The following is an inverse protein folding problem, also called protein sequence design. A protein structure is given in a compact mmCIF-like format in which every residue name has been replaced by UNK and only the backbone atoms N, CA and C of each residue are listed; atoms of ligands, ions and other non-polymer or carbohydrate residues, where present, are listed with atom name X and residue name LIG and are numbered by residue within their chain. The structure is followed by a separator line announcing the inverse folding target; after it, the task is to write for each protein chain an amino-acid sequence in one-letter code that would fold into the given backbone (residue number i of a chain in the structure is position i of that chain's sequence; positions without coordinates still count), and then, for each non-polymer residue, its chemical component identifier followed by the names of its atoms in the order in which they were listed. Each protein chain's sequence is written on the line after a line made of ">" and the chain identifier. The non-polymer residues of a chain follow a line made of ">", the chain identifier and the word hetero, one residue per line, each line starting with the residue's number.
data_IF_579241249360
#
_entry.id   IF_579241249360
#
_cell.length_a   1.000
_cell.length_b   1.000
_cell.length_c   1.000
_cell.angle_alpha   90.00
_cell.angle_beta   90.00
_cell.angle_gamma   90.00
#
_symmetry.space_group_name_H-M   'P 1'
#
loop_
_entity.id
_entity.type
_entity.pdbx_description
1 polymer ?
#
# COMPACT_ATOMS: atom_id res chain seq x y z
N UNK A 1 26.15 49.76 -27.39
CA UNK A 1 24.77 49.31 -27.24
C UNK A 1 24.67 47.63 -26.94
N UNK A 2 24.47 47.10 -25.98
CA UNK A 2 24.34 45.90 -25.72
C UNK A 2 22.92 45.58 -25.81
N UNK A 3 22.01 44.70 -26.23
CA UNK A 3 20.98 43.90 -26.26
C UNK A 3 21.39 42.62 -25.40
N UNK A 4 20.62 42.69 -24.62
CA UNK A 4 20.19 41.58 -23.43
C UNK A 4 18.83 40.90 -23.68
N UNK A 5 19.23 39.56 -24.84
CA UNK A 5 17.67 39.06 -24.93
C UNK A 5 17.65 38.02 -23.60
N UNK A 6 16.06 38.75 -22.66
CA UNK A 6 15.91 38.46 -21.57
C UNK A 6 14.95 37.25 -22.33
N UNK A 7 15.59 35.58 -21.46
CA UNK A 7 14.93 34.85 -22.30
C UNK A 7 13.72 34.25 -21.27
N UNK A 8 12.73 34.23 -21.20
CA UNK A 8 11.33 34.49 -20.58
C UNK A 8 11.57 32.97 -20.28
N UNK A 9 11.19 32.69 -18.37
CA UNK A 9 10.72 31.70 -17.69
C UNK A 9 9.70 31.05 -17.98
N UNK A 10 9.71 30.05 -19.23
CA UNK A 10 8.49 29.08 -19.38
C UNK A 10 9.11 27.58 -19.48
N UNK A 11 9.34 26.96 -18.02
CA UNK A 11 9.70 26.06 -17.08
C UNK A 11 8.51 25.17 -16.21
N UNK A 12 7.51 24.92 -17.08
CA UNK A 12 6.42 24.34 -15.65
C UNK A 12 5.66 23.38 -16.54
N UNK A 13 6.00 22.48 -18.16
CA UNK A 13 5.42 21.73 -18.36
C UNK A 13 6.60 20.54 -19.11
N UNK A 14 7.68 20.08 -18.20
CA UNK A 14 7.84 18.65 -18.75
C UNK A 14 7.08 17.63 -18.16
N UNK A 15 6.20 17.00 -18.81
CA UNK A 15 5.73 15.56 -18.30
C UNK A 15 6.75 14.88 -17.66
N UNK A 16 7.05 14.38 -17.00
CA UNK A 16 8.23 13.31 -16.39
C UNK A 16 7.68 11.80 -17.05
N UNK A 17 8.08 11.85 -18.28
CA UNK A 17 7.90 10.36 -18.61
C UNK A 17 8.47 9.27 -17.87
N UNK A 18 7.90 8.63 -16.89
CA UNK A 18 8.38 7.41 -16.42
C UNK A 18 9.48 6.77 -17.47
N UNK A 19 10.50 6.86 -16.26
CA UNK A 19 11.91 5.98 -16.60
C UNK A 19 12.06 4.62 -16.98
N UNK A 20 12.58 4.11 -17.83
CA UNK A 20 12.26 2.89 -18.51
C UNK A 20 12.72 1.98 -17.24
N UNK A 21 13.50 2.55 -16.15
CA UNK A 21 13.68 1.32 -14.95
C UNK A 21 11.90 1.50 -14.12
N UNK A 22 11.28 2.53 -14.30
CA UNK A 22 9.95 2.98 -13.72
C UNK A 22 9.17 1.84 -14.16
N UNK A 23 9.02 1.78 -15.31
CA UNK A 23 8.04 1.14 -16.53
C UNK A 23 8.25 -0.18 -15.89
N UNK A 24 9.32 -0.77 -15.88
CA UNK A 24 9.73 -2.00 -15.69
C UNK A 24 9.29 -2.41 -14.01
N UNK A 25 9.57 -1.76 -13.07
CA UNK A 25 8.65 -1.72 -11.88
C UNK A 25 7.28 -2.22 -11.97
N UNK A 26 6.70 -1.13 -12.92
CA UNK A 26 5.27 -1.48 -12.58
C UNK A 26 4.96 -2.36 -13.42
N UNK A 27 5.78 -2.84 -14.55
CA UNK A 27 4.81 -4.08 -15.31
C UNK A 27 4.90 -5.49 -14.01
N UNK A 28 6.54 -5.38 -13.48
CA UNK A 28 6.81 -6.36 -12.25
C UNK A 28 5.50 -6.57 -11.29
N UNK A 29 5.30 -5.35 -10.72
CA UNK A 29 3.98 -5.43 -10.14
C UNK A 29 2.77 -5.80 -10.73
N UNK A 30 2.43 -5.17 -11.65
CA UNK A 30 1.31 -5.75 -12.45
C UNK A 30 1.50 -7.68 -12.52
N UNK A 31 2.62 -8.29 -12.88
CA UNK A 31 2.85 -9.71 -12.91
C UNK A 31 2.62 -10.10 -12.13
N UNK A 32 3.27 -9.20 -10.47
CA UNK A 32 3.02 -10.17 -9.53
C UNK A 32 1.38 -9.87 -9.45
N UNK A 33 0.97 -8.89 -9.17
CA UNK A 33 -0.54 -8.96 -8.89
C UNK A 33 -1.33 -9.45 -9.93
N UNK A 34 -1.18 -9.97 -10.72
CA UNK A 34 -1.47 -11.26 -11.92
C UNK A 34 -1.30 -12.63 -11.19
N UNK A 35 -0.12 -12.90 -10.25
CA UNK A 35 0.11 -14.70 -9.95
C UNK A 35 0.86 -14.64 -11.01
N UNK A 36 1.53 -14.09 -12.35
CA UNK A 36 2.43 -14.86 -13.33
C UNK A 36 4.00 -14.70 -12.71
N UNK A 37 4.30 -13.73 -11.26
CA UNK A 37 5.43 -14.12 -10.41
C UNK A 37 5.07 -14.39 -8.81
N UNK A 38 5.22 -15.34 -8.80
CA UNK A 38 4.96 -16.56 -7.71
C UNK A 38 5.72 -15.73 -6.14
N UNK A 39 4.62 -15.85 -5.36
CA UNK A 39 6.18 -15.64 -4.15
C UNK A 39 6.72 -16.87 -3.83
N UNK A 40 8.29 -16.29 -3.42
CA UNK A 40 9.44 -17.18 -3.17
C UNK A 40 9.96 -17.62 -4.69
N UNK A 41 9.50 -17.04 -5.44
CA UNK A 41 9.66 -17.05 -6.87
C UNK A 41 11.34 -16.30 -7.06
N UNK A 42 12.32 -16.99 -7.99
CA UNK A 42 13.42 -16.97 -8.33
C UNK A 42 13.57 -15.44 -9.24
N UNK A 43 13.52 -14.09 -9.10
CA UNK A 43 13.72 -13.12 -10.50
C UNK A 43 15.36 -13.46 -11.37
N UNK A 44 15.06 -13.90 -12.26
CA UNK A 44 16.37 -14.00 -13.36
C UNK A 44 16.00 -13.07 -14.31
N UNK A 45 17.17 -11.88 -14.02
CA UNK A 45 17.29 -10.48 -14.34
C UNK A 45 17.58 -10.58 -15.94
N UNK A 46 17.86 -12.08 -16.58
CA UNK A 46 17.94 -12.46 -18.06
C UNK A 46 16.94 -12.64 -18.99
N UNK A 47 16.34 -13.29 -18.40
CA UNK A 47 14.78 -13.83 -18.51
C UNK A 47 13.70 -12.54 -18.30
N UNK A 48 13.71 -11.79 -17.46
CA UNK A 48 13.19 -10.62 -17.43
C UNK A 48 13.06 -10.02 -18.37
N UNK A 49 14.42 -9.62 -18.70
CA UNK A 49 15.32 -8.79 -19.87
C UNK A 49 14.75 -9.08 -21.20
N UNK A 50 14.70 -10.88 -21.46
CA UNK A 50 14.18 -10.93 -23.15
C UNK A 50 12.58 -10.54 -22.84
N UNK A 51 12.26 -11.26 -21.99
CA UNK A 51 10.42 -10.95 -21.61
C UNK A 51 10.15 -9.58 -22.31
N UNK A 52 10.80 -8.72 -21.56
CA UNK A 52 10.37 -7.14 -21.72
C UNK A 52 11.08 -6.59 -22.68
N UNK A 53 11.59 -7.61 -23.63
CA UNK A 53 12.10 -6.53 -24.62
C UNK A 53 13.38 -5.61 -24.19
N UNK A 54 13.95 -5.21 -23.16
CA UNK A 54 15.20 -4.28 -22.24
C UNK A 54 16.26 -5.06 -22.28
N UNK A 55 17.17 -3.69 -22.04
CA UNK A 55 18.83 -4.47 -21.53
C UNK A 55 18.80 -5.22 -19.96
N UNK A 56 19.86 -5.19 -19.29
CA UNK A 56 19.39 -5.75 -17.92
C UNK A 56 20.04 -4.76 -16.83
N UNK A 57 20.27 -3.72 -17.65
CA UNK A 57 20.21 -2.09 -16.56
C UNK A 57 18.79 -1.68 -16.02
N UNK A 58 18.00 -1.64 -17.08
CA UNK A 58 16.05 -1.56 -15.94
C UNK A 58 15.78 -1.96 -15.30
N UNK A 59 15.98 -3.33 -15.58
CA UNK A 59 15.50 -4.95 -15.01
C UNK A 59 16.28 -5.36 -13.16
N UNK A 60 17.70 -4.66 -13.35
CA UNK A 60 18.22 -4.70 -12.13
C UNK A 60 18.04 -3.34 -10.89
N UNK A 61 18.17 -2.20 -11.37
CA UNK A 61 17.37 -1.10 -10.73
C UNK A 61 15.72 -1.45 -10.81
N UNK A 62 14.65 -1.67 -11.01
CA UNK A 62 13.92 -2.08 -10.59
C UNK A 62 13.58 -3.24 -9.70
N UNK A 63 14.49 -4.11 -10.07
CA UNK A 63 14.63 -5.19 -8.64
C UNK A 63 15.37 -4.87 -7.13
N UNK A 64 16.35 -3.56 -7.47
CA UNK A 64 16.65 -2.97 -6.54
C UNK A 64 15.26 -2.50 -5.86
N UNK A 65 14.56 -1.73 -6.92
CA UNK A 65 13.69 -0.66 -5.98
C UNK A 65 12.38 -2.22 -5.57
N UNK A 66 12.26 -2.91 -6.21
CA UNK A 66 11.42 -4.30 -5.35
C UNK A 66 12.29 -4.38 -4.12
N UNK A 67 13.49 -5.02 -4.07
CA UNK A 67 13.92 -4.81 -2.33
C UNK A 67 13.69 -4.16 -1.74
N UNK A 68 13.94 -2.46 -1.71
CA UNK A 68 13.58 -1.52 -1.09
C UNK A 68 12.24 -1.19 -0.58
N UNK A 69 11.38 -1.84 -1.10
CA UNK A 69 9.60 -1.97 -1.01
C UNK A 69 9.85 -3.03 -0.12
N UNK A 70 10.78 -3.85 0.08
CA UNK A 70 10.54 -4.89 0.69
C UNK A 70 10.01 -6.31 -0.02
N UNK A 71 9.71 -6.44 -1.36
CA UNK A 71 9.00 -7.41 -1.98
C UNK A 71 9.82 -8.32 -2.71
N UNK A 72 11.03 -7.90 -2.55
CA UNK A 72 12.28 -9.00 -3.14
C UNK A 72 13.28 -9.20 -2.15
N UNK A 73 13.93 -10.05 -2.23
CA UNK A 73 14.97 -10.25 -1.67
C UNK A 73 16.41 -10.87 -1.70
N UNK A 74 17.45 -10.05 -1.62
CA UNK A 74 19.00 -10.43 -2.35
C UNK A 74 19.59 -11.78 -1.72
N UNK A 75 19.64 -12.91 -2.19
CA UNK A 75 20.12 -14.04 -1.68
C UNK A 75 21.75 -14.03 -2.05
N UNK A 76 22.84 -14.54 -1.24
CA UNK A 76 24.28 -14.67 -1.78
C UNK A 76 24.25 -16.10 -2.70
N UNK A 77 24.82 -16.00 -3.45
CA UNK A 77 24.98 -17.04 -4.72
C UNK A 77 23.40 -17.74 -5.39
N UNK A 78 22.19 -16.97 -4.99
CA UNK A 78 21.22 -17.01 -5.40
C UNK A 78 20.44 -16.78 -6.04
N UNK A 79 20.32 -15.17 -6.08
CA UNK A 79 20.15 -13.76 -7.13
C UNK A 79 19.35 -12.97 -6.05
N UNK A 80 18.11 -12.93 -6.61
CA UNK A 80 17.27 -11.95 -6.12
C UNK A 80 16.05 -12.96 -6.23
N UNK A 81 14.85 -12.79 -5.25
CA UNK A 81 13.91 -13.72 -5.00
C UNK A 81 12.80 -13.15 -4.45
N UNK A 82 11.30 -12.96 -4.71
CA UNK A 82 10.36 -12.65 -4.21
C UNK A 82 10.63 -12.99 -2.92
N UNK A 83 10.23 -12.05 -1.81
CA UNK A 83 9.37 -12.38 -0.49
C UNK A 83 8.24 -13.63 -0.46
N UNK A 84 8.61 -14.16 0.48
CA UNK A 84 7.75 -15.25 1.06
C UNK A 84 7.06 -14.94 2.14
N UNK A 85 6.12 -14.37 2.69
CA UNK A 85 5.58 -14.21 3.79
C UNK A 85 4.89 -15.63 4.43
N UNK A 86 4.86 -15.89 5.36
CA UNK A 86 4.62 -17.17 6.36
C UNK A 86 3.18 -16.85 6.69
N UNK A 87 2.58 -17.48 7.28
CA UNK A 87 1.11 -17.05 7.77
C UNK A 87 1.57 -16.12 9.36
N UNK A 88 3.00 -16.96 10.18
CA UNK A 88 3.40 -16.16 11.35
C UNK A 88 4.01 -15.12 10.94
N UNK A 89 4.80 -14.63 9.72
CA UNK A 89 5.04 -13.18 9.13
C UNK A 89 3.82 -12.41 9.21
N UNK A 90 2.74 -12.83 8.33
CA UNK A 90 1.49 -11.60 8.56
C UNK A 90 0.63 -11.72 9.75
N UNK A 91 0.89 -12.41 10.18
CA UNK A 91 -0.09 -12.28 12.23
C UNK A 91 1.26 -11.68 12.93
N UNK A 92 2.66 -10.93 12.44
CA UNK A 92 3.49 -10.33 13.40
C UNK A 92 3.17 -9.23 12.50
N UNK A 93 3.08 -8.95 11.48
CA UNK A 93 3.12 -7.74 10.77
C UNK A 93 1.51 -6.90 11.40
N UNK A 94 0.33 -7.54 11.77
CA UNK A 94 -0.57 -6.74 11.86
C UNK A 94 -0.79 -6.69 13.32
N UNK A 95 0.23 -7.46 14.33
CA UNK A 95 -0.05 -6.97 15.71
C UNK A 95 0.96 -5.80 15.80
N UNK A 96 2.31 -5.62 14.92
CA UNK A 96 2.45 -4.17 14.89
C UNK A 96 2.23 -3.37 14.45
N UNK A 97 0.79 -3.24 13.51
CA UNK A 97 0.22 -1.95 12.86
C UNK A 97 -1.13 -1.88 13.70
N UNK A 98 -1.20 -3.15 14.67
CA UNK A 98 -2.92 -2.97 16.01
C UNK A 98 -2.02 -1.87 16.75
N UNK A 99 -0.77 -2.29 16.90
CA UNK A 99 0.46 -1.10 18.13
C UNK A 99 0.07 -0.21 17.16
N UNK A 100 0.96 0.75 16.29
CA UNK A 100 1.21 1.96 15.87
C UNK A 100 1.24 2.65 15.32
N UNK A 101 -0.83 1.68 14.33
CA UNK A 101 -1.81 2.65 13.82
C UNK A 101 -2.57 3.22 14.40
N UNK A 102 -3.08 3.18 15.72
CA UNK A 102 -3.91 3.62 16.59
C UNK A 102 -3.40 4.56 17.36
N UNK A 103 -1.73 4.58 17.21
CA UNK A 103 -1.30 5.80 18.01
C UNK A 103 -0.80 6.71 16.97
N UNK A 104 -0.68 6.62 15.97
CA UNK A 104 -0.27 7.62 14.96
C UNK A 104 -2.11 8.49 14.72
N UNK A 105 -2.84 7.64 14.68
CA UNK A 105 -4.32 7.91 14.42
C UNK A 105 -4.77 9.11 15.32
N UNK A 106 -4.61 8.60 16.98
CA UNK A 106 -4.70 9.53 18.06
C UNK A 106 -3.77 10.46 18.21
N UNK A 107 -3.28 10.76 17.65
CA UNK A 107 -2.52 12.30 17.57
C UNK A 107 -2.92 12.99 16.41
N UNK A 108 -3.04 12.24 15.36
CA UNK A 108 -3.59 12.81 14.41
C UNK A 108 -4.86 13.40 14.90
N UNK A 109 -5.69 12.90 14.98
CA UNK A 109 -7.08 13.37 15.94
C UNK A 109 -7.06 14.35 16.56
N UNK A 110 -5.99 15.02 17.21
CA UNK A 110 -5.72 16.15 18.03
C UNK A 110 -5.29 17.11 17.47
N UNK A 111 -4.99 17.08 16.13
CA UNK A 111 -4.55 18.23 14.81
C UNK A 111 -5.07 18.53 13.73
N UNK A 112 -6.03 17.76 13.57
CA UNK A 112 -6.70 17.60 12.11
C UNK A 112 -7.57 18.61 12.17
N UNK A 113 -7.24 19.28 10.96
CA UNK A 113 -8.62 20.47 10.41
C UNK A 113 -9.35 20.21 10.19
N UNK A 114 -10.24 21.37 9.84
CA UNK A 114 -12.00 21.01 9.04
C UNK A 114 -11.46 20.34 7.60
N UNK A 115 -10.58 21.50 7.14
CA UNK A 115 -10.51 20.97 5.58
C UNK A 115 -9.69 19.44 5.11
N UNK A 116 -8.65 19.26 6.37
CA UNK A 116 -7.86 17.80 6.65
C UNK A 116 -9.17 16.65 6.52
N UNK A 117 -10.44 17.07 7.21
CA UNK A 117 -11.79 16.25 7.16
C UNK A 117 -12.50 15.68 5.52
N UNK A 118 -12.61 17.30 5.46
CA UNK A 118 -13.55 17.52 4.51
C UNK A 118 -12.41 16.71 3.25
N UNK A 119 -11.00 16.59 3.07
CA UNK A 119 -10.54 15.46 2.29
C UNK A 119 -10.41 14.14 2.57
N UNK A 120 -10.30 13.97 3.55
CA UNK A 120 -10.72 12.61 3.92
C UNK A 120 -12.56 12.13 3.83
N UNK A 121 -13.09 12.89 3.61
CA UNK A 121 -15.00 12.72 3.25
C UNK A 121 -14.81 12.34 1.44
N UNK A 122 -14.21 13.44 1.11
CA UNK A 122 -13.92 13.11 -0.51
C UNK A 122 -12.75 11.54 -0.85
N UNK A 123 -11.47 11.41 0.01
CA UNK A 123 -11.23 10.05 -0.13
C UNK A 123 -12.79 9.15 -0.05
N UNK A 124 -13.07 8.98 0.90
CA UNK A 124 -13.79 8.18 1.06
C UNK A 124 -15.09 7.74 0.62
N UNK A 125 -15.60 8.79 -0.63
CA UNK A 125 -16.36 8.97 -1.57
C UNK A 125 -15.92 8.58 -2.83
N UNK A 126 -14.52 8.85 -3.09
CA UNK A 126 -13.96 7.92 -4.01
C UNK A 126 -13.68 6.30 -3.35
N UNK A 127 -13.71 6.03 -2.77
CA UNK A 127 -13.72 4.75 -1.91
C UNK A 127 -14.89 3.63 -2.44
N UNK A 128 -16.19 4.07 -2.08
CA UNK A 128 -17.55 3.48 -1.90
C UNK A 128 -17.52 2.36 -3.60
N UNK A 129 -17.50 3.40 -4.40
CA UNK A 129 -17.94 2.56 -5.82
C UNK A 129 -16.87 1.85 -6.43
N UNK A 130 -15.85 1.79 -5.81
CA UNK A 130 -14.65 0.74 -5.51
C UNK A 130 -15.07 -0.68 -5.21
N UNK A 131 -15.42 -0.47 -3.81
CA UNK A 131 -16.19 -1.39 -3.31
C UNK A 131 -17.12 -1.69 -3.30
N UNK A 132 -18.30 -1.40 -4.21
CA UNK A 132 -19.66 -1.76 -4.64
C UNK A 132 -19.38 -2.34 -5.71
N UNK A 133 -18.37 -2.09 -6.50
CA UNK A 133 -17.98 -2.66 -7.90
C UNK A 133 -18.83 -4.11 -8.21
N UNK A 134 -19.46 -4.58 -9.10
CA UNK A 134 -19.52 -6.10 -9.55
C UNK A 134 -18.35 -6.72 -9.46
N UNK A 135 -17.22 -6.27 -9.85
CA UNK A 135 -15.86 -6.58 -10.81
C UNK A 135 -15.12 -5.70 -9.66
N UNK A 136 -14.18 -6.74 -8.29
CA UNK A 136 -13.36 -5.37 -7.20
C UNK A 136 -12.03 -5.73 -8.09
N UNK A 137 -11.75 -4.24 -8.37
CA UNK A 137 -10.04 -4.21 -8.86
C UNK A 137 -9.41 -4.14 -7.41
N UNK A 138 -8.89 -5.17 -7.22
CA UNK A 138 -8.03 -5.61 -6.00
C UNK A 138 -6.81 -4.10 -5.57
N UNK A 139 -6.34 -3.67 -6.88
CA UNK A 139 -5.30 -2.42 -6.78
C UNK A 139 -6.31 -1.20 -6.61
N UNK A 140 -6.78 -1.20 -7.01
CA UNK A 140 -7.52 0.27 -6.97
C UNK A 140 -7.89 0.35 -5.45
N UNK A 141 -8.66 -0.83 -5.13
CA UNK A 141 -9.14 -1.07 -3.76
C UNK A 141 -8.19 -0.67 -2.98
N UNK A 142 -7.18 -1.61 -3.17
CA UNK A 142 -5.73 -1.05 -1.95
C UNK A 142 -5.14 0.23 -1.92
N UNK A 143 -4.83 0.73 -3.33
CA UNK A 143 -4.24 2.03 -3.39
C UNK A 143 -5.19 3.31 -2.94
N UNK A 144 -6.51 3.08 -2.88
CA UNK A 144 -7.54 4.22 -1.91
C UNK A 144 -7.60 4.03 -0.82
N UNK A 145 -7.61 2.88 -0.27
CA UNK A 145 -7.68 2.54 1.23
C UNK A 145 -6.50 3.05 1.49
N UNK A 146 -5.10 2.64 1.18
CA UNK A 146 -3.85 2.85 1.79
C UNK A 146 -3.92 4.88 1.31
N UNK A 147 -4.31 5.27 0.36
CA UNK A 147 -4.54 6.79 0.66
C UNK A 147 -5.49 7.25 1.59
N UNK A 148 -6.48 6.83 2.52
CA UNK A 148 -7.08 6.86 3.38
C UNK A 148 -6.74 7.38 4.44
N UNK A 149 -5.95 6.05 4.66
CA UNK A 149 -5.07 5.85 6.28
C UNK A 149 -4.27 6.70 6.17
N UNK A 150 -3.21 6.60 5.13
CA UNK A 150 -2.05 7.66 5.08
C UNK A 150 -2.34 9.09 5.13
N UNK A 151 -3.78 9.52 4.85
CA UNK A 151 -4.14 10.91 5.21
C UNK A 151 -4.41 11.10 6.52
N UNK A 152 -4.80 10.25 7.22
CA UNK A 152 -4.81 10.40 8.66
C UNK A 152 -3.77 9.95 9.28
N UNK A 153 -2.73 9.34 9.26
CA UNK A 153 -1.37 9.01 9.87
C UNK A 153 -0.36 10.05 9.65
N UNK A 154 -0.17 11.09 8.47
CA UNK A 154 0.67 12.17 7.78
C UNK A 154 0.17 12.91 9.03
N UNK A 155 -1.00 12.96 9.56
CA UNK A 155 -1.58 14.34 10.30
C UNK A 155 -1.04 14.61 11.39
N UNK A 156 -0.10 13.57 12.07
CA UNK A 156 0.23 12.72 13.38
C UNK A 156 1.17 13.69 13.30
N UNK A 157 2.64 13.83 12.60
CA UNK A 157 3.77 14.32 12.29
C UNK A 157 4.66 13.44 13.04
N UNK A 158 4.43 12.23 13.21
CA UNK A 158 5.40 11.26 14.01
C UNK A 158 5.86 10.33 12.98
N UNK A 159 6.69 11.44 12.33
CA UNK A 159 7.79 10.79 10.80
C UNK A 159 8.30 9.10 10.76
N UNK A 160 8.88 9.04 12.84
CA UNK A 160 9.40 7.51 11.98
C UNK A 160 8.40 6.56 12.69
N UNK A 161 7.54 7.05 13.03
CA UNK A 161 6.24 5.76 13.28
C UNK A 161 5.53 5.45 11.97
N UNK A 162 5.14 6.70 11.64
CA UNK A 162 4.78 6.41 9.52
C UNK A 162 5.58 6.02 8.59
N UNK A 163 6.25 6.16 8.78
CA UNK A 163 7.79 5.23 8.37
C UNK A 163 7.71 3.60 8.45
N UNK A 164 7.80 3.60 9.87
CA UNK A 164 7.34 1.98 10.18
C UNK A 164 6.00 1.70 9.96
N UNK A 165 4.91 1.93 10.07
CA UNK A 165 3.34 1.97 8.90
C UNK A 165 3.69 1.75 8.26
N UNK A 166 4.78 2.91 7.19
CA UNK A 166 4.43 2.59 5.61
C UNK A 166 5.06 1.09 5.17
N UNK A 167 6.43 0.77 6.10
CA UNK A 167 7.16 -0.32 5.65
C UNK A 167 5.92 -1.47 5.87
N UNK A 168 5.15 -1.63 7.03
CA UNK A 168 4.37 -2.74 6.72
C UNK A 168 3.46 -2.87 6.38
N UNK A 169 3.01 -2.02 5.50
CA UNK A 169 2.21 -1.57 5.00
C UNK A 169 2.71 -2.21 2.98
N UNK A 170 3.77 -1.75 3.01
CA UNK A 170 4.80 -2.26 1.92
C UNK A 170 4.30 -3.59 1.91
N UNK A 171 5.24 -4.59 3.14
CA UNK A 171 5.30 -5.50 3.03
C UNK A 171 3.81 -6.55 2.90
N UNK A 172 3.10 -5.85 3.35
CA UNK A 172 1.91 -6.53 3.10
C UNK A 172 0.89 -6.41 1.75
N UNK A 173 1.48 -5.07 1.09
CA UNK A 173 0.75 -5.36 -0.45
C UNK A 173 0.44 -6.02 -1.25
N UNK A 174 2.25 -7.05 -1.27
CA UNK A 174 1.77 -8.13 -2.05
C UNK A 174 1.07 -9.02 -1.72
N UNK A 175 0.68 -9.56 -0.65
CA UNK A 175 0.01 -10.68 0.29
C UNK A 175 -1.67 -10.06 0.07
N UNK A 176 -1.68 -8.83 0.01
CA UNK A 176 -3.54 -7.99 -0.08
C UNK A 176 -3.42 -8.54 -1.35
N UNK A 177 -2.80 -7.72 -2.43
CA UNK A 177 -3.42 -8.05 -3.69
C UNK A 177 -3.29 -9.67 -4.52
N UNK A 178 -2.78 -10.40 -3.97
CA UNK A 178 -2.73 -11.64 -4.18
C UNK A 178 -4.07 -12.18 -3.48
N UNK A 179 -4.10 -12.09 -2.39
CA UNK A 179 -5.40 -12.86 -1.64
C UNK A 179 -6.34 -12.10 -1.08
N UNK A 180 -6.31 -10.88 -1.37
CA UNK A 180 -7.39 -10.11 -0.66
C UNK A 180 -8.28 -10.23 -1.78
N UNK A 181 -8.32 -10.89 -3.05
CA UNK A 181 -9.42 -10.85 -3.78
C UNK A 181 -10.54 -11.70 -3.40
N UNK A 182 -10.12 -12.71 -2.53
CA UNK A 182 -11.26 -14.33 -2.09
C UNK A 182 -11.43 -13.83 -0.79
N UNK A 183 -10.95 -13.02 -0.16
CA UNK A 183 -11.18 -12.80 1.37
C UNK A 183 -12.19 -11.60 1.05
N UNK A 184 -12.37 -10.77 0.10
CA UNK A 184 -13.44 -9.68 -0.15
C UNK A 184 -14.43 -10.07 -0.87
N UNK A 185 -14.47 -11.31 -1.68
CA UNK A 185 -15.51 -11.63 -2.10
C UNK A 185 -16.34 -12.83 -1.31
N UNK A 186 -15.57 -13.50 -0.41
CA UNK A 186 -16.42 -14.45 0.62
C UNK A 186 -16.83 -13.74 1.79
N UNK A 187 -16.81 -12.51 2.18
CA UNK A 187 -17.32 -11.78 3.53
C UNK A 187 -17.76 -10.72 3.22
N UNK A 188 -19.07 -10.37 4.11
CA UNK A 188 -19.74 -8.78 3.84
C UNK A 188 -18.17 -7.74 4.33
N UNK A 189 -17.17 -8.18 4.32
CA UNK A 189 -15.87 -7.79 4.26
C UNK A 189 -15.95 -6.14 3.70
N UNK A 190 -16.45 -5.84 2.38
CA UNK A 190 -16.52 -4.41 1.70
C UNK A 190 -16.78 -4.04 2.73
N UNK A 191 -18.52 -4.00 2.80
CA UNK A 191 -19.42 -3.01 3.61
C UNK A 191 -18.98 -2.69 4.57
N UNK A 192 -18.08 -3.92 5.65
CA UNK A 192 -17.59 -3.24 6.83
C UNK A 192 -16.48 -2.70 6.52
N UNK A 193 -16.05 -2.75 5.40
CA UNK A 193 -14.92 -1.47 5.01
C UNK A 193 -15.27 -0.11 5.12
N UNK A 194 -16.32 0.27 4.01
CA UNK A 194 -16.88 1.34 4.50
C UNK A 194 -17.28 2.17 5.41
N UNK A 195 -17.80 0.93 6.65
CA UNK A 195 -18.65 1.45 7.91
C UNK A 195 -17.67 1.62 8.69
N UNK A 196 -15.96 1.22 8.78
CA UNK A 196 -15.01 1.08 9.62
C UNK A 196 -14.67 2.72 9.19
N UNK A 197 -14.48 3.39 7.66
CA UNK A 197 -14.09 4.28 7.39
C UNK A 197 -14.73 5.40 7.87
N UNK A 198 -16.62 5.70 7.74
CA UNK A 198 -16.79 6.25 8.00
C UNK A 198 -16.81 6.64 9.79
N UNK A 199 -16.90 5.55 10.31
CA UNK A 199 -16.64 5.45 12.06
C UNK A 199 -15.05 5.96 12.07
N UNK A 200 -14.51 6.28 11.65
CA UNK A 200 -12.78 6.97 11.53
C UNK A 200 -13.20 7.97 11.54
N UNK A 201 -13.78 9.13 10.17
CA UNK A 201 -14.36 9.96 9.90
C UNK A 201 -15.08 10.96 11.32
N UNK A 202 -15.98 10.15 11.61
CA UNK A 202 -16.90 10.28 12.88
C UNK A 202 -16.41 11.04 14.08
N UNK A 203 -15.26 9.72 14.64
CA UNK A 203 -14.45 9.93 15.42
C UNK A 203 -13.39 11.28 15.82
N UNK A 204 -12.92 11.29 13.98
CA UNK A 204 -12.36 12.47 14.07
C UNK A 204 -13.06 13.95 13.94
N UNK A 205 -14.19 13.72 13.78
CA UNK A 205 -15.53 14.94 13.67
C UNK A 205 -15.62 15.17 15.20
N UNK A 206 -15.65 14.39 15.79
CA UNK A 206 -15.99 14.36 17.59
C UNK A 206 -14.54 14.66 18.21
N UNK A 207 -13.53 14.97 17.29
CA UNK A 207 -12.33 14.78 18.24
C UNK A 207 -12.22 13.83 19.43
N UNK A 208 -12.60 12.62 19.09
CA UNK A 208 -12.40 11.75 20.12
C UNK A 208 -11.27 10.65 19.54
N UNK A 209 -10.56 10.88 20.19
CA UNK A 209 -9.18 10.45 20.02
C UNK A 209 -9.18 8.51 20.89
N UNK A 210 -9.82 8.88 21.47
CA UNK A 210 -9.42 6.99 22.12
C UNK A 210 -10.95 6.18 21.65
N UNK A 211 -11.67 6.78 21.08
CA UNK A 211 -12.79 5.88 20.12
C UNK A 211 -12.31 5.56 19.03
N UNK A 212 -11.65 6.58 17.99
CA UNK A 212 -11.13 6.59 16.90
C UNK A 212 -9.49 5.34 17.57
N UNK A 213 -9.01 5.47 18.13
CA UNK A 213 -7.72 4.35 18.24
C UNK A 213 -8.16 2.58 18.78
N UNK A 214 -9.26 2.95 19.55
CA UNK A 214 -10.51 1.91 19.93
C UNK A 214 -10.80 1.02 18.46
N UNK A 215 -11.65 1.81 17.66
CA UNK A 215 -11.78 1.87 16.30
C UNK A 215 -11.08 0.86 15.66
N UNK A 216 -9.60 1.35 15.25
CA UNK A 216 -8.29 1.04 14.74
C UNK A 216 -8.11 -0.45 15.10
N UNK A 217 -7.66 -0.41 16.16
CA UNK A 217 -7.28 -1.65 17.31
C UNK A 217 -8.43 -2.93 17.06
N UNK A 218 -9.64 -2.99 17.02
CA UNK A 218 -10.23 -4.12 16.96
C UNK A 218 -10.86 -4.19 15.69
N UNK A 219 -10.35 -3.49 14.78
CA UNK A 219 -10.67 -3.48 13.43
C UNK A 219 -9.08 -4.62 12.33
N UNK A 220 -8.29 -4.17 13.53
CA UNK A 220 -7.04 -5.03 13.24
C UNK A 220 -6.63 -6.30 13.54
N UNK A 221 -7.93 -6.10 15.18
CA UNK A 221 -7.93 -7.69 16.02
C UNK A 221 -8.83 -8.68 14.92
N UNK A 222 -9.98 -8.07 14.44
CA UNK A 222 -11.03 -8.86 13.78
C UNK A 222 -9.81 -9.51 12.41
N UNK A 223 -8.74 -9.02 11.73
CA UNK A 223 -7.96 -9.59 11.11
C UNK A 223 -6.80 -10.40 11.61
N UNK A 224 -6.71 -10.05 12.39
CA UNK A 224 -5.41 -10.84 13.27
C UNK A 224 -6.39 -12.48 13.79
N UNK A 225 -7.74 -12.12 14.38
CA UNK A 225 -8.35 -13.17 14.34
C UNK A 225 -8.98 -14.27 12.96
N UNK A 226 -8.94 -13.68 12.24
CA UNK A 226 -9.23 -14.41 10.81
C UNK A 226 -7.62 -14.89 10.30
N UNK A 227 -6.55 -14.05 9.78
CA UNK A 227 -5.69 -14.96 9.89
C UNK A 227 -5.35 -16.46 10.92
N UNK A 228 -5.26 -15.99 12.04
CA UNK A 228 -5.11 -16.82 12.94
C UNK A 228 -6.09 -18.78 12.72
N UNK A 229 -7.41 -18.44 11.97
CA UNK A 229 -8.25 -19.18 12.11
C UNK A 229 -7.74 -20.01 10.61
N UNK A 230 -7.44 -19.39 9.65
CA UNK A 230 -7.71 -20.16 8.50
C UNK A 230 -6.28 -20.83 8.12
N UNK A 231 -6.28 -21.98 8.31
CA UNK A 231 -4.95 -22.52 7.68
C UNK A 231 -4.77 -23.07 6.42
N UNK A 232 -5.66 -22.67 5.41
CA UNK A 232 -5.66 -22.91 4.00
C UNK A 232 -5.18 -21.67 3.17
N UNK A 233 -4.87 -20.60 3.52
CA UNK A 233 -4.53 -19.37 3.02
C UNK A 233 -3.38 -19.26 2.43
N UNK A 234 -2.40 -20.27 2.76
CA UNK A 234 -0.86 -20.31 2.51
C UNK A 234 -0.44 -21.77 1.99
N UNK A 235 -0.90 -22.17 1.30
CA UNK A 235 -0.98 -23.81 1.12
C UNK A 235 -1.09 -23.77 -0.34
N UNK A 236 -1.41 -22.71 -1.36
CA UNK A 236 -1.30 -22.79 -2.67
C UNK A 236 -0.24 -21.56 -3.23
#
# INVERSE_FOLDING_TARGET
>A
MSNRVTMGQDDSMMLQRDTLPMQVLNKLMDWIMDGKLKMGEKLNTEELARQLGVSRMPIREALKSLEKMGLAESIPYVGVKLVSLEQEDVLQIYLMRQLLEPLAAGEACKKITEEQIHELEEIHKEYIPIVEADEIDAKKLYLQNRKFHFAIYSISEMDRVCAMIESLWDTLSFFKLIYGRDVIKNTNGAKNMIADHQGYIDALKDRDAERLKKSLYDTLGVRIDGISKETDYYTL
#
